data_IF_114730972727
#
_entry.id   IF_114730972727
#
_cell.length_a   1.000
_cell.length_b   1.000
_cell.length_c   1.000
_cell.angle_alpha   90.00
_cell.angle_beta   90.00
_cell.angle_gamma   90.00
#
_symmetry.space_group_name_H-M   'P 1'
#
loop_
_entity.id
_entity.type
_entity.pdbx_description
1 polymer ?
#
# COMPACT_ATOMS: atom_id res chain seq x y z
N UNK A 1 -63.30 -19.27 -12.18
CA UNK A 1 -61.71 -20.09 -12.46
C UNK A 1 -61.41 -20.24 -13.88
N UNK A 2 -60.56 -19.69 -14.39
CA UNK A 2 -59.23 -19.26 -14.12
C UNK A 2 -58.86 -17.78 -14.77
N UNK A 3 -58.61 -16.87 -13.96
CA UNK A 3 -58.05 -15.38 -13.96
C UNK A 3 -57.00 -15.61 -14.71
N UNK A 4 -57.08 -14.94 -16.18
CA UNK A 4 -55.97 -14.67 -17.16
C UNK A 4 -56.46 -13.23 -17.21
N UNK A 5 -56.82 -12.76 -16.76
CA UNK A 5 -56.53 -10.77 -16.85
C UNK A 5 -55.12 -10.63 -17.75
N UNK A 6 -54.74 -10.87 -18.84
CA UNK A 6 -53.51 -10.34 -19.43
C UNK A 6 -52.48 -9.35 -18.51
N UNK A 7 -51.43 -9.41 -18.71
CA UNK A 7 -50.67 -8.93 -17.48
C UNK A 7 -50.60 -6.96 -18.06
N UNK A 8 -50.82 -6.93 -19.32
CA UNK A 8 -51.01 -5.57 -20.08
C UNK A 8 -52.33 -4.94 -19.94
N UNK A 9 -53.14 -6.35 -19.49
CA UNK A 9 -54.78 -5.82 -19.49
C UNK A 9 -54.84 -4.97 -17.88
N UNK A 10 -53.84 -5.59 -17.03
CA UNK A 10 -53.63 -5.26 -15.73
C UNK A 10 -53.30 -4.12 -15.27
N UNK A 11 -52.39 -3.90 -16.12
CA UNK A 11 -51.29 -2.88 -16.31
C UNK A 11 -51.95 -1.15 -17.17
N UNK A 12 -53.13 -1.77 -17.60
CA UNK A 12 -54.12 -0.62 -18.95
C UNK A 12 -55.07 0.16 -17.67
N UNK A 13 -55.52 -1.25 -16.78
CA UNK A 13 -56.85 -0.79 -15.70
C UNK A 13 -56.12 0.25 -15.00
N UNK A 14 -54.87 -0.57 -14.51
CA UNK A 14 -54.62 0.53 -13.30
C UNK A 14 -54.13 1.51 -13.80
N UNK A 15 -53.69 1.87 -15.09
CA UNK A 15 -53.38 3.51 -15.98
C UNK A 15 -54.74 4.16 -15.82
N UNK A 16 -55.64 3.69 -15.95
CA UNK A 16 -56.94 3.86 -16.37
C UNK A 16 -57.52 4.84 -15.32
N UNK A 17 -57.15 3.89 -14.19
CA UNK A 17 -57.98 4.26 -12.95
C UNK A 17 -56.85 5.11 -11.68
N UNK A 18 -55.76 4.85 -12.45
CA UNK A 18 -54.31 5.73 -11.44
C UNK A 18 -53.55 6.98 -12.19
N UNK A 19 -54.30 7.24 -13.49
CA UNK A 19 -53.81 7.47 -14.62
C UNK A 19 -52.31 8.42 -14.31
N UNK A 20 -51.73 9.12 -13.56
CA UNK A 20 -50.52 9.83 -13.09
C UNK A 20 -49.63 8.83 -12.11
N UNK A 21 -50.22 8.39 -11.11
CA UNK A 21 -49.12 7.64 -10.20
C UNK A 21 -48.63 6.20 -10.42
N UNK A 22 -49.53 5.51 -11.50
CA UNK A 22 -49.13 4.12 -12.58
C UNK A 22 -48.25 4.46 -13.27
N UNK A 23 -48.09 5.82 -13.64
CA UNK A 23 -47.37 6.34 -14.92
C UNK A 23 -46.02 6.67 -14.31
N UNK A 24 -45.77 7.30 -13.19
CA UNK A 24 -44.61 8.01 -12.40
C UNK A 24 -44.18 6.48 -11.69
N UNK A 25 -45.10 5.35 -11.29
CA UNK A 25 -44.55 4.38 -10.79
C UNK A 25 -43.69 3.65 -11.71
N UNK A 26 -44.39 3.10 -12.77
CA UNK A 26 -43.91 2.96 -14.24
C UNK A 26 -42.43 3.19 -14.22
N UNK A 27 -42.47 4.38 -15.17
CA UNK A 27 -41.23 5.52 -15.32
C UNK A 27 -40.18 4.85 -14.11
N UNK A 28 -40.38 5.43 -12.76
CA UNK A 28 -39.40 5.05 -12.20
C UNK A 28 -38.64 3.41 -12.15
N UNK A 29 -39.93 2.94 -12.05
CA UNK A 29 -39.41 1.26 -11.87
C UNK A 29 -38.69 0.64 -13.28
N UNK A 30 -38.84 1.89 -14.37
CA UNK A 30 -37.91 1.14 -15.90
C UNK A 30 -36.65 1.73 -15.47
N UNK A 31 -36.60 3.38 -15.14
CA UNK A 31 -35.18 3.98 -14.43
C UNK A 31 -34.54 3.28 -13.89
N UNK A 32 -35.23 2.62 -12.73
CA UNK A 32 -34.18 1.80 -11.98
C UNK A 32 -33.78 0.38 -12.44
N UNK A 33 -34.47 -0.45 -12.97
CA UNK A 33 -34.35 -1.42 -14.04
C UNK A 33 -33.03 -0.81 -15.19
N UNK A 34 -32.94 0.18 -15.70
CA UNK A 34 -31.62 0.67 -17.01
C UNK A 34 -30.87 0.77 -15.85
N UNK A 35 -30.82 1.64 -14.91
CA UNK A 35 -29.88 1.91 -13.64
C UNK A 35 -29.17 0.86 -13.39
N UNK A 36 -29.99 -0.38 -13.19
CA UNK A 36 -29.19 -1.61 -12.41
C UNK A 36 -28.82 -2.51 -13.81
N UNK A 37 -29.61 -2.38 -15.13
CA UNK A 37 -28.55 -3.09 -16.29
C UNK A 37 -27.40 -2.21 -16.50
N UNK A 38 -27.19 -1.28 -16.28
CA UNK A 38 -26.25 -0.20 -16.87
C UNK A 38 -24.93 -0.42 -15.58
N UNK A 39 -25.11 -0.61 -14.44
CA UNK A 39 -24.26 -0.79 -13.17
C UNK A 39 -23.87 -2.05 -13.88
N UNK A 40 -25.14 -3.06 -13.96
CA UNK A 40 -24.01 -4.29 -14.31
C UNK A 40 -22.89 -4.60 -15.32
N UNK A 41 -23.47 -3.65 -16.63
CA UNK A 41 -23.07 -3.41 -18.11
C UNK A 41 -21.49 -2.96 -17.44
N UNK A 42 -21.18 -1.51 -16.81
CA UNK A 42 -20.28 -0.94 -16.68
C UNK A 42 -19.38 -1.77 -15.35
N UNK A 43 -19.20 -2.57 -14.70
CA UNK A 43 -18.84 -3.25 -14.11
C UNK A 43 -18.22 -4.80 -15.03
N UNK A 44 -19.44 -5.04 -15.54
CA UNK A 44 -18.61 -5.92 -16.77
C UNK A 44 -17.80 -5.87 -17.81
N UNK A 45 -17.67 -4.08 -17.81
CA UNK A 45 -16.35 -3.87 -18.74
C UNK A 45 -15.32 -5.02 -18.07
N UNK A 46 -14.71 -6.25 -19.05
CA UNK A 46 -13.50 -6.73 -18.59
C UNK A 46 -12.58 -5.91 -19.05
N UNK A 47 -12.72 -4.79 -19.80
CA UNK A 47 -11.62 -4.09 -20.12
C UNK A 47 -11.28 -3.07 -18.74
N UNK A 48 -12.12 -2.64 -18.07
CA UNK A 48 -11.98 -1.77 -17.10
C UNK A 48 -11.74 -2.42 -15.64
N UNK A 49 -11.51 -4.00 -15.99
CA UNK A 49 -11.09 -4.71 -14.43
C UNK A 49 -10.04 -5.13 -15.01
N UNK A 50 -9.48 -5.42 -16.21
CA UNK A 50 -8.14 -5.61 -16.78
C UNK A 50 -7.25 -4.69 -16.29
N UNK A 51 -7.76 -3.31 -16.40
CA UNK A 51 -7.09 -1.95 -16.18
C UNK A 51 -6.87 -2.01 -14.53
N UNK A 52 -7.82 -2.09 -13.61
CA UNK A 52 -7.57 -2.00 -12.17
C UNK A 52 -6.79 -3.28 -12.14
N UNK A 53 -6.79 -4.33 -12.68
CA UNK A 53 -5.77 -5.58 -12.34
C UNK A 53 -4.96 -5.05 -11.95
N UNK A 54 -4.30 -4.01 -13.84
CA UNK A 54 -2.99 -3.99 -13.91
C UNK A 54 -2.73 -2.68 -13.21
N UNK A 55 -3.20 -1.81 -12.65
CA UNK A 55 -2.83 -0.59 -11.79
C UNK A 55 -2.65 -1.33 -10.18
N UNK A 56 -3.74 -2.12 -10.12
CA UNK A 56 -3.12 -3.01 -8.74
C UNK A 56 -2.16 -3.64 -8.26
N UNK A 57 -1.97 -4.35 -9.87
CA UNK A 57 -0.31 -5.36 -9.87
C UNK A 57 0.81 -3.85 -10.20
N UNK A 58 0.75 -3.04 -10.52
CA UNK A 58 1.79 -2.17 -10.55
C UNK A 58 1.91 -1.25 -9.01
N UNK A 59 0.99 -1.05 -8.57
CA UNK A 59 1.02 -0.53 -6.98
C UNK A 59 1.58 -1.73 -6.01
N UNK A 60 1.32 -2.82 -6.15
CA UNK A 60 2.06 -3.93 -5.31
C UNK A 60 3.40 -4.11 -6.06
N UNK A 61 3.66 -3.76 -6.51
CA UNK A 61 5.06 -3.44 -7.62
C UNK A 61 5.61 -2.28 -6.82
N UNK A 62 5.73 -1.74 -6.51
CA UNK A 62 6.01 -0.17 -6.08
C UNK A 62 5.79 -0.30 -4.46
N UNK A 63 4.85 -1.02 -3.57
CA UNK A 63 5.10 -1.25 -2.37
C UNK A 63 6.08 -2.26 -2.44
N UNK A 64 6.07 -3.24 -2.72
CA UNK A 64 7.02 -4.20 -2.71
C UNK A 64 8.58 -3.54 -2.70
N UNK A 65 8.66 -2.58 -3.77
CA UNK A 65 9.96 -2.60 -4.15
C UNK A 65 10.36 -1.29 -2.60
N UNK A 66 9.30 -0.34 -2.35
CA UNK A 66 9.62 0.56 -1.08
C UNK A 66 9.72 -0.80 -0.06
N UNK A 67 9.59 -1.74 0.35
CA UNK A 67 9.71 -2.60 1.22
C UNK A 67 10.74 -3.24 1.62
N UNK A 68 10.88 -3.42 0.16
CA UNK A 68 12.94 -3.98 -0.06
C UNK A 68 14.21 -3.03 0.39
N UNK A 69 13.63 -1.97 -0.39
CA UNK A 69 14.70 -0.96 0.18
C UNK A 69 14.55 -0.29 1.64
N UNK A 70 13.73 -0.32 1.99
CA UNK A 70 13.09 -0.28 3.45
C UNK A 70 13.93 -0.82 4.72
N UNK A 71 14.12 -2.29 4.19
CA UNK A 71 14.27 -3.90 4.59
C UNK A 71 16.16 -3.38 4.41
N UNK A 72 16.77 -3.45 3.37
CA UNK A 72 18.13 -3.40 3.12
C UNK A 72 18.79 -2.13 4.08
N UNK A 73 17.95 -1.15 3.82
CA UNK A 73 18.83 0.20 4.27
C UNK A 73 19.61 0.07 5.26
N UNK A 74 18.86 -0.37 6.48
CA UNK A 74 19.81 -0.78 7.66
C UNK A 74 20.50 -1.80 7.81
N UNK A 75 20.37 -2.89 6.97
CA UNK A 75 21.67 -3.91 7.42
C UNK A 75 22.99 -2.83 6.56
N UNK A 76 22.68 -1.89 5.25
CA UNK A 76 23.82 -1.39 4.70
C UNK A 76 24.45 -0.61 6.24
N UNK A 77 23.67 0.20 6.29
CA UNK A 77 24.00 1.63 7.52
C UNK A 77 24.48 0.52 8.59
N UNK A 78 24.26 -0.55 9.30
CA UNK A 78 24.48 -1.59 10.57
C UNK A 78 26.23 -1.77 10.07
N UNK A 79 26.62 -2.09 8.49
CA UNK A 79 27.46 -2.67 7.84
C UNK A 79 28.75 -1.51 8.22
N UNK A 80 28.46 -0.05 7.59
CA UNK A 80 28.78 1.19 7.79
C UNK A 80 29.56 1.24 9.18
N UNK A 81 28.28 1.22 9.90
CA UNK A 81 28.61 1.43 11.38
C UNK A 81 29.96 1.07 11.81
N UNK A 82 29.77 -0.38 11.97
CA UNK A 82 30.20 -1.63 12.25
C UNK A 82 31.89 -1.35 11.63
N UNK A 83 31.89 -0.77 10.42
CA UNK A 83 33.24 -0.57 10.04
C UNK A 83 34.00 0.62 10.72
N UNK A 84 33.10 1.56 10.91
CA UNK A 84 33.58 2.64 11.90
C UNK A 84 34.01 2.70 13.61
N UNK A 85 33.34 1.78 13.64
CA UNK A 85 34.04 1.28 14.94
C UNK A 85 35.26 0.70 15.51
N UNK A 86 35.30 -0.24 14.24
CA UNK A 86 37.04 -1.23 13.92
C UNK A 86 37.57 -0.21 13.83
N UNK A 87 37.60 1.04 12.85
CA UNK A 87 38.41 2.03 12.38
C UNK A 87 38.87 2.93 14.06
N UNK A 88 37.86 2.90 14.65
CA UNK A 88 38.05 3.51 15.80
C UNK A 88 38.79 2.56 16.79
N UNK A 89 38.03 1.62 16.95
CA UNK A 89 39.22 0.53 18.12
C UNK A 89 40.73 0.65 17.29
N UNK A 90 40.89 0.62 16.21
CA UNK A 90 42.40 0.53 15.88
C UNK A 90 43.11 1.84 16.09
N UNK A 91 42.27 2.56 16.23
CA UNK A 91 43.20 3.94 16.57
C UNK A 91 43.43 3.88 18.42
N UNK A 92 42.26 3.66 19.16
CA UNK A 92 42.56 3.60 20.72
C UNK A 92 43.77 3.02 20.65
N UNK A 93 43.77 1.87 20.10
CA UNK A 93 44.44 0.70 20.99
C UNK A 93 45.76 0.93 20.00
N UNK A 94 46.25 1.61 18.81
CA UNK A 94 47.67 2.34 18.94
C UNK A 94 47.81 3.65 19.72
N UNK A 95 46.62 4.64 20.37
CA UNK A 95 47.02 5.29 20.98
C UNK A 95 47.19 4.76 22.65
N UNK A 96 46.55 3.45 22.99
CA UNK A 96 47.21 3.08 24.22
C UNK A 96 48.35 2.45 24.20
N UNK A 97 48.92 1.71 23.13
CA UNK A 97 49.80 0.90 22.89
C UNK A 97 51.24 2.27 22.72
N UNK A 98 50.60 3.32 22.06
CA UNK A 98 51.90 4.46 22.57
C UNK A 98 52.01 5.18 23.98
N UNK A 99 50.71 5.68 24.60
CA UNK A 99 51.19 5.48 26.16
C UNK A 99 52.04 4.56 26.87
N UNK A 100 51.30 3.49 26.41
CA UNK A 100 52.30 2.72 27.43
C UNK A 100 53.81 2.39 27.12
N UNK A 101 53.99 2.80 26.06
CA UNK A 101 55.42 2.55 25.54
C UNK A 101 56.44 4.11 25.74
N UNK A 102 55.81 4.82 26.00
CA UNK A 102 56.22 6.27 26.69
C UNK A 102 55.89 6.09 28.76
N UNK A 103 55.41 5.52 28.84
CA UNK A 103 55.10 5.41 30.26
C UNK A 103 55.95 4.40 30.57
N UNK A 104 56.70 3.86 30.01
CA UNK A 104 57.61 2.64 30.16
C UNK A 104 59.36 3.24 29.72
N UNK A 105 59.34 3.90 28.86
CA UNK A 105 60.74 4.78 28.75
C UNK A 105 61.03 5.96 29.51
N UNK A 106 59.36 6.30 30.85
CA UNK A 106 59.95 6.95 31.62
C UNK A 106 60.12 6.37 32.85
N UNK A 107 60.28 4.69 32.85
CA UNK A 107 60.26 4.60 33.46
C UNK A 107 61.88 3.95 33.85
N UNK A 108 62.35 3.57 33.13
CA UNK A 108 63.49 3.09 32.61
C UNK A 108 64.45 3.77 32.24
N UNK A 109 64.05 5.10 32.04
CA UNK A 109 64.86 6.48 32.10
C UNK A 109 64.65 7.51 33.11
N UNK A 110 64.50 7.22 34.53
CA UNK A 110 64.02 7.99 35.37
C UNK A 110 64.64 9.07 35.24
N UNK A 111 64.25 10.75 35.19
CA UNK A 111 64.40 11.93 35.42
C UNK A 111 65.86 11.88 36.18
N UNK A 112 66.97 12.63 35.65
CA UNK A 112 68.09 13.29 37.11
C UNK A 112 67.09 13.43 38.49
N UNK A 113 67.49 12.46 39.63
CA UNK A 113 66.98 13.65 40.71
C UNK A 113 68.27 14.08 41.11
N UNK A 114 68.17 15.57 41.19
CA UNK A 114 69.06 16.63 41.90
C UNK A 114 69.02 16.75 43.45
#
# INVERSE_FOLDING_TARGET
MTDRTTMIEQITTAFREKGLTAAIGAALTFLFAVAGAVTRKAFTSEALVRRLEQELREERKRAEKVRIEERDRPEAQRAEDMKSEQEHRKRVERDIHQMRELLFAAFQHPPPQD
#
